data_IF_542244053011
#
_entry.id   IF_542244053011
#
_cell.length_a   1.000
_cell.length_b   1.000
_cell.length_c   1.000
_cell.angle_alpha   90.00
_cell.angle_beta   90.00
_cell.angle_gamma   90.00
#
_symmetry.space_group_name_H-M   'P 1'
#
loop_
_entity.id
_entity.type
_entity.pdbx_description
1 polymer ?
#
# COMPACT_ATOMS: atom_id res chain seq x y z
N UNK A 1 6.97 15.01 -13.36
CA UNK A 1 6.79 15.93 -11.97
C UNK A 1 7.42 15.92 -10.74
N UNK A 2 7.29 14.71 -10.39
CA UNK A 2 8.47 14.17 -9.41
C UNK A 2 10.31 15.27 -9.31
N UNK A 3 10.45 14.43 -10.42
CA UNK A 3 12.07 14.89 -10.58
C UNK A 3 11.84 16.21 -10.95
N UNK A 4 11.18 16.58 -11.71
CA UNK A 4 10.46 18.17 -11.54
C UNK A 4 10.85 19.31 -10.84
N UNK A 5 10.01 18.69 -9.52
CA UNK A 5 9.57 19.68 -8.15
C UNK A 5 11.12 19.36 -7.44
N UNK A 6 11.48 18.59 -7.40
CA UNK A 6 12.68 18.25 -6.70
C UNK A 6 14.02 18.71 -7.05
N UNK A 7 14.03 19.19 -8.63
CA UNK A 7 14.97 19.75 -9.18
C UNK A 7 14.71 21.32 -9.08
N UNK A 8 13.77 21.55 -8.77
CA UNK A 8 13.42 23.32 -8.57
C UNK A 8 13.88 23.34 -6.93
N UNK A 9 13.25 22.61 -6.43
CA UNK A 9 13.71 23.06 -4.75
C UNK A 9 15.06 22.50 -4.79
N UNK A 10 15.88 21.78 -5.25
CA UNK A 10 17.43 21.62 -5.23
C UNK A 10 18.08 22.90 -5.65
N UNK A 11 17.43 23.55 -6.40
CA UNK A 11 18.11 24.61 -7.23
C UNK A 11 17.69 25.89 -6.56
N UNK A 12 16.62 26.09 -5.77
CA UNK A 12 16.67 26.83 -5.10
C UNK A 12 17.41 26.74 -3.62
N UNK A 13 17.85 25.92 -3.50
CA UNK A 13 18.91 25.29 -2.16
C UNK A 13 20.40 25.81 -3.01
N UNK A 14 20.58 25.13 -4.08
CA UNK A 14 22.09 25.95 -4.92
C UNK A 14 21.96 27.05 -5.18
N UNK A 15 20.94 27.94 -5.49
CA UNK A 15 21.11 29.56 -5.37
C UNK A 15 20.81 30.13 -4.01
N UNK A 16 21.00 29.66 -2.95
CA UNK A 16 20.67 30.24 -1.76
C UNK A 16 21.97 30.17 -1.21
N UNK A 17 22.91 29.15 -1.73
CA UNK A 17 24.26 28.59 -1.16
C UNK A 17 25.20 29.62 -2.06
N UNK A 18 24.58 29.34 -2.95
CA UNK A 18 25.76 30.77 -3.92
C UNK A 18 25.79 31.68 -3.35
N UNK A 19 24.43 32.58 -2.94
CA UNK A 19 24.44 33.94 -2.55
C UNK A 19 25.36 33.76 -1.29
N UNK A 20 25.14 32.97 -0.31
CA UNK A 20 25.62 32.80 1.03
C UNK A 20 26.93 32.82 1.05
N UNK A 21 27.76 31.76 0.04
CA UNK A 21 28.59 31.70 0.20
C UNK A 21 29.84 31.59 -1.01
N UNK A 22 29.22 32.49 -2.31
CA UNK A 22 29.77 33.19 -3.22
C UNK A 22 30.43 31.83 -4.51
N UNK A 23 32.14 32.61 -4.29
CA UNK A 23 32.89 31.52 -5.27
C UNK A 23 33.46 29.82 -4.34
N UNK A 24 33.12 30.48 -2.94
CA UNK A 24 33.56 28.97 -2.39
C UNK A 24 32.82 27.71 -2.31
N UNK A 25 31.56 28.07 -2.46
CA UNK A 25 30.70 27.14 -3.25
C UNK A 25 30.49 26.88 -4.43
N UNK A 26 31.20 27.80 -5.62
CA UNK A 26 31.19 27.33 -6.65
C UNK A 26 31.71 26.76 -6.70
N UNK A 27 33.50 26.76 -6.28
CA UNK A 27 34.75 26.06 -6.67
C UNK A 27 34.28 24.38 -5.91
N UNK A 28 33.47 24.81 -4.91
CA UNK A 28 32.65 23.35 -4.17
C UNK A 28 32.19 22.48 -5.20
N UNK A 29 30.89 22.55 -5.69
CA UNK A 29 30.51 22.22 -7.06
C UNK A 29 31.10 22.02 -7.87
N UNK A 30 32.01 22.31 -8.52
CA UNK A 30 33.03 22.14 -9.26
C UNK A 30 34.11 20.67 -9.01
N UNK A 31 34.18 19.98 -7.53
CA UNK A 31 34.83 19.10 -6.72
C UNK A 31 34.60 17.95 -7.40
N UNK A 32 35.27 16.89 -7.77
CA UNK A 32 34.81 15.66 -7.41
C UNK A 32 34.80 15.29 -6.31
N UNK A 33 33.96 14.19 -6.10
CA UNK A 33 33.71 13.82 -4.74
C UNK A 33 34.93 13.32 -4.19
N UNK A 34 35.69 12.68 -4.21
CA UNK A 34 37.11 12.45 -3.65
C UNK A 34 37.49 13.42 -3.22
N UNK A 35 37.82 14.48 -3.66
CA UNK A 35 38.26 16.26 -3.70
C UNK A 35 37.52 16.29 -2.56
N UNK A 36 36.37 16.17 -2.52
CA UNK A 36 35.77 16.93 -1.37
C UNK A 36 35.85 16.16 0.03
N UNK A 37 35.67 14.77 -0.17
CA UNK A 37 36.14 14.07 0.62
C UNK A 37 37.49 14.53 2.26
N UNK A 38 38.32 14.88 0.96
CA UNK A 38 39.52 15.31 1.61
C UNK A 38 39.55 15.96 2.03
N UNK A 39 38.56 17.38 1.44
CA UNK A 39 39.10 18.77 2.23
C UNK A 39 38.10 19.19 3.34
N UNK A 40 36.90 18.29 2.99
CA UNK A 40 35.72 18.87 4.41
C UNK A 40 36.98 17.75 5.35
N UNK A 41 37.59 16.90 5.31
CA UNK A 41 37.68 16.27 6.47
C UNK A 41 39.31 17.09 6.79
N UNK A 42 40.02 18.31 5.94
CA UNK A 42 41.11 19.49 6.82
C UNK A 42 40.59 20.72 6.91
N UNK A 43 38.98 21.12 6.53
CA UNK A 43 38.94 22.33 6.73
C UNK A 43 37.49 22.23 7.12
N UNK A 44 37.39 23.05 8.76
CA UNK A 44 35.89 22.90 9.11
C UNK A 44 35.13 23.58 8.68
N UNK A 45 35.00 24.72 8.46
CA UNK A 45 34.20 25.77 7.73
C UNK A 45 33.53 25.15 6.16
N UNK A 46 34.63 24.28 5.30
CA UNK A 46 33.75 23.59 4.59
C UNK A 46 33.12 22.28 4.93
N UNK A 47 33.56 21.55 5.84
CA UNK A 47 32.80 20.67 6.53
C UNK A 47 31.23 20.99 6.73
N UNK A 48 30.97 22.14 7.82
CA UNK A 48 30.00 23.08 7.92
C UNK A 48 29.08 22.96 6.62
N UNK A 49 29.93 23.43 6.02
CA UNK A 49 28.87 24.46 4.87
C UNK A 49 28.86 23.01 4.03
N UNK A 50 29.08 21.60 3.71
CA UNK A 50 28.89 20.44 3.18
C UNK A 50 27.86 19.91 3.69
N UNK A 51 27.69 19.73 5.04
CA UNK A 51 26.64 19.19 6.11
C UNK A 51 25.62 19.49 5.78
N UNK A 52 25.28 21.44 5.69
CA UNK A 52 24.22 22.01 5.77
C UNK A 52 23.67 22.12 4.09
N UNK A 53 24.49 22.16 3.09
CA UNK A 53 24.11 21.96 1.86
C UNK A 53 23.51 20.32 1.84
N UNK A 54 24.39 19.23 1.99
CA UNK A 54 23.49 18.46 1.78
C UNK A 54 22.35 17.23 3.04
N UNK A 55 21.94 18.33 4.06
CA UNK A 55 20.96 18.76 5.07
C UNK A 55 19.94 19.25 4.53
N UNK A 56 20.08 20.24 3.57
CA UNK A 56 19.07 20.97 3.25
C UNK A 56 18.47 20.86 1.51
N UNK A 57 19.67 19.98 1.06
CA UNK A 57 19.32 19.22 -0.39
C UNK A 57 18.44 17.98 -0.26
N UNK A 58 18.92 16.95 0.90
CA UNK A 58 17.77 15.85 1.61
C UNK A 58 16.54 16.19 1.59
N UNK A 59 16.11 17.21 2.24
CA UNK A 59 15.14 17.65 2.58
C UNK A 59 14.40 18.23 1.70
N UNK A 60 14.87 18.73 0.49
CA UNK A 60 14.42 19.73 -0.82
C UNK A 60 13.79 18.37 -1.45
N UNK A 61 14.61 17.29 -1.49
CA UNK A 61 14.27 15.97 -2.10
C UNK A 61 12.84 15.31 -1.01
N UNK A 62 13.11 15.10 0.05
CA UNK A 62 12.22 14.25 0.96
C UNK A 62 10.85 15.09 0.89
N UNK A 63 10.22 16.68 0.21
CA UNK A 63 9.10 17.22 0.39
C UNK A 63 8.90 17.21 -0.74
N UNK A 64 9.69 17.20 -2.09
CA UNK A 64 8.70 16.49 -3.30
C UNK A 64 8.60 15.31 -3.05
N UNK A 65 9.25 14.41 -2.75
CA UNK A 65 8.53 12.58 -2.53
C UNK A 65 7.28 13.17 -1.51
N UNK A 66 7.16 13.85 -0.53
CA UNK A 66 6.09 14.05 0.11
C UNK A 66 4.70 14.55 -0.62
N UNK A 67 5.00 15.69 -0.98
CA UNK A 67 4.35 16.33 -1.99
C UNK A 67 3.60 14.92 -3.12
N UNK A 68 4.24 14.30 -3.76
CA UNK A 68 3.88 13.19 -4.87
C UNK A 68 3.72 11.88 -4.30
N UNK A 69 4.03 11.59 -3.04
CA UNK A 69 3.23 10.52 -2.13
C UNK A 69 1.91 11.05 -1.68
N UNK A 70 1.69 12.83 -1.49
CA UNK A 70 0.49 12.24 -1.02
C UNK A 70 -1.03 12.55 -2.26
N UNK A 71 -0.17 13.42 -3.34
CA UNK A 71 -0.79 13.30 -4.98
C UNK A 71 -1.37 11.50 -5.22
N UNK A 72 -0.19 10.73 -5.02
CA UNK A 72 -0.36 9.58 -5.70
C UNK A 72 -1.53 8.63 -4.68
N UNK A 73 -1.45 8.84 -3.30
CA UNK A 73 -2.45 8.45 -2.33
C UNK A 73 -3.76 9.09 -2.48
N UNK A 74 -3.89 10.59 -2.83
CA UNK A 74 -5.05 10.33 -3.44
C UNK A 74 -5.74 10.22 -4.14
N UNK A 75 -5.15 9.97 -5.67
CA UNK A 75 -5.31 9.49 -6.94
C UNK A 75 -6.00 7.94 -6.55
N UNK A 76 -5.18 7.66 -5.95
CA UNK A 76 -5.42 5.99 -5.46
C UNK A 76 -6.78 5.40 -4.75
N UNK A 77 -6.64 6.75 -4.10
CA UNK A 77 -7.85 6.77 -2.74
C UNK A 77 -9.24 6.77 -3.71
N UNK A 78 -8.96 8.16 -4.54
CA UNK A 78 -10.40 8.10 -5.22
C UNK A 78 -10.58 6.92 -6.09
N UNK A 79 -9.73 6.61 -7.26
CA UNK A 79 -9.84 5.60 -7.57
C UNK A 79 -10.38 4.42 -7.13
N UNK A 80 -9.76 4.23 -5.74
CA UNK A 80 -10.18 2.49 -4.95
C UNK A 80 -12.00 3.11 -4.65
N UNK A 81 -12.61 4.18 -4.36
CA UNK A 81 -13.70 4.84 -3.99
C UNK A 81 -14.81 4.80 -5.12
N UNK A 82 -14.61 4.84 -6.28
CA UNK A 82 -15.12 5.21 -7.43
C UNK A 82 -15.15 3.31 -8.21
N UNK A 83 -13.75 2.53 -7.74
CA UNK A 83 -14.19 1.22 -8.26
C UNK A 83 -15.25 0.17 -6.98
N UNK A 84 -14.96 0.49 -6.66
CA UNK A 84 -15.61 -0.08 -4.77
C UNK A 84 -17.51 0.55 -5.09
N UNK A 85 -17.61 1.35 -5.28
CA UNK A 85 -18.97 2.21 -5.94
C UNK A 85 -19.24 1.35 -7.03
N UNK A 86 -18.64 1.56 -7.76
CA UNK A 86 -19.12 0.56 -9.40
C UNK A 86 -19.64 -1.04 -9.20
N UNK A 87 -18.43 -1.50 -8.33
CA UNK A 87 -18.52 -2.96 -7.76
C UNK A 87 -19.86 -3.10 -7.07
N UNK A 88 -20.27 -2.34 -6.31
CA UNK A 88 -21.46 -2.53 -5.07
C UNK A 88 -22.75 -2.30 -6.60
N UNK A 89 -22.52 -1.46 -7.32
CA UNK A 89 -23.66 -1.60 -7.55
C UNK A 89 -23.76 -2.62 -8.93
N UNK A 90 -22.94 -3.04 -9.38
CA UNK A 90 -23.07 -3.90 -10.56
C UNK A 90 -23.49 -5.23 -9.97
N UNK A 91 -22.75 -5.42 -8.30
CA UNK A 91 -23.16 -6.50 -7.66
C UNK A 91 -24.74 -6.50 -7.55
N UNK A 92 -25.09 -5.18 -6.81
CA UNK A 92 -26.86 -5.57 -6.85
C UNK A 92 -27.69 -5.98 -8.35
N UNK A 93 -26.88 -5.19 -8.92
CA UNK A 93 -27.77 -5.13 -10.23
C UNK A 93 -27.79 -6.81 -10.91
N UNK A 94 -26.66 -7.55 -10.17
CA UNK A 94 -26.59 -8.52 -10.64
C UNK A 94 -27.40 -9.97 -9.75
N UNK A 95 -27.11 -9.67 -8.49
CA UNK A 95 -27.97 -10.10 -7.28
C UNK A 95 -30.23 -10.17 -7.79
N UNK A 96 -30.21 -9.31 -9.34
CA UNK A 96 -31.29 -9.36 -9.69
C UNK A 96 -31.53 -10.78 -10.21
N UNK A 97 -30.56 -11.18 -10.73
CA UNK A 97 -30.69 -12.82 -11.09
C UNK A 97 -30.06 -13.80 -10.08
N UNK A 98 -31.31 -15.07 -9.63
CA UNK A 98 -31.27 -15.81 -8.46
C UNK A 98 -29.97 -16.52 -9.02
N UNK A 99 -29.33 -16.94 -10.37
CA UNK A 99 -28.18 -17.63 -10.44
C UNK A 99 -26.96 -16.98 -10.26
N UNK A 100 -27.40 -15.42 -10.71
CA UNK A 100 -25.34 -14.85 -10.13
C UNK A 100 -25.41 -14.76 -8.62
N UNK A 101 -26.67 -14.77 -7.63
CA UNK A 101 -26.36 -15.14 -6.55
C UNK A 101 -25.61 -16.13 -5.53
N UNK A 102 -25.96 -17.62 -6.42
CA UNK A 102 -25.91 -18.65 -6.17
C UNK A 102 -24.34 -18.85 -6.76
N UNK A 103 -23.38 -18.05 -7.63
CA UNK A 103 -22.35 -17.84 -8.35
C UNK A 103 -21.84 -17.36 -7.21
N UNK A 104 -22.02 -16.39 -6.67
CA UNK A 104 -21.89 -15.34 -5.96
C UNK A 104 -21.43 -15.95 -4.23
N UNK A 105 -22.46 -16.83 -3.38
CA UNK A 105 -22.28 -17.69 -2.67
C UNK A 105 -21.22 -19.03 -2.80
N UNK A 106 -21.39 -19.44 -4.06
CA UNK A 106 -20.17 -20.89 -4.36
C UNK A 106 -19.30 -20.37 -4.24
N UNK A 107 -18.72 -18.91 -5.26
CA UNK A 107 -17.37 -18.26 -5.28
C UNK A 107 -16.75 -17.75 -3.62
N UNK A 108 -17.64 -17.46 -3.19
CA UNK A 108 -17.24 -16.90 -1.91
C UNK A 108 -17.21 -17.78 -0.88
N UNK A 109 -17.72 -18.87 -0.83
CA UNK A 109 -17.27 -20.02 -0.02
C UNK A 109 -16.35 -20.89 -0.08
N UNK A 110 -15.81 -21.03 -1.43
CA UNK A 110 -14.66 -21.63 -1.93
C UNK A 110 -13.38 -20.59 -1.87
N UNK A 111 -13.55 -19.35 -1.21
CA UNK A 111 -12.39 -18.30 -1.33
C UNK A 111 -12.19 -17.70 -2.45
N UNK A 112 -13.12 -17.89 -4.28
CA UNK A 112 -12.41 -17.69 -5.22
C UNK A 112 -13.54 -16.14 -5.72
N UNK A 113 -14.11 -16.19 -4.97
CA UNK A 113 -15.24 -15.01 -5.56
C UNK A 113 -14.90 -13.63 -5.47
N UNK A 114 -15.83 -12.12 -5.65
CA UNK A 114 -15.35 -10.94 -5.79
C UNK A 114 -14.54 -10.38 -4.70
N UNK A 115 -14.42 -10.73 -3.47
CA UNK A 115 -14.59 -10.79 -2.19
C UNK A 115 -12.77 -11.00 -1.98
N UNK A 116 -12.71 -12.60 -2.60
CA UNK A 116 -10.70 -12.79 -2.99
C UNK A 116 -10.01 -11.99 -4.06
N UNK A 117 -11.04 -11.23 -4.69
CA UNK A 117 -10.22 -10.56 -6.45
C UNK A 117 -10.01 -8.95 -5.42
N UNK A 118 -11.00 -8.53 -4.92
CA UNK A 118 -10.70 -7.23 -3.74
C UNK A 118 -9.86 -7.16 -2.77
N UNK A 119 -8.77 -8.31 -2.54
CA UNK A 119 -8.44 -8.95 -1.81
C UNK A 119 -6.66 -8.69 -2.67
N UNK A 120 -6.88 -9.54 -3.37
CA UNK A 120 -5.69 -9.51 -4.32
C UNK A 120 -4.99 -8.14 -4.97
N UNK A 121 -5.91 -7.39 -5.33
CA UNK A 121 -5.84 -6.18 -5.97
C UNK A 121 -5.42 -5.37 -4.74
N UNK A 122 -6.04 -5.09 -3.65
CA UNK A 122 -5.49 -4.56 -1.97
C UNK A 122 -3.80 -4.84 -1.67
N UNK A 123 -3.69 -5.93 -1.91
CA UNK A 123 -2.47 -6.79 -1.53
C UNK A 123 -1.09 -5.98 -2.24
N UNK A 124 -1.64 -6.05 -3.78
CA UNK A 124 -0.72 -5.82 -4.76
C UNK A 124 -0.42 -4.33 -4.54
N UNK A 125 -1.16 -3.24 -4.14
CA UNK A 125 -1.05 -2.11 -3.71
C UNK A 125 -0.44 -1.42 -2.73
N UNK A 126 -0.96 -2.71 -1.15
CA UNK A 126 0.21 -2.55 -0.24
C UNK A 126 1.68 -2.85 -0.23
N UNK A 127 1.69 -4.05 -1.25
CA UNK A 127 3.22 -4.40 -1.13
C UNK A 127 4.08 -3.66 -2.14
N UNK A 128 3.50 -3.03 -3.18
CA UNK A 128 3.82 -1.58 -3.94
C UNK A 128 4.05 -0.37 -2.55
N UNK A 129 2.57 -0.10 -1.95
CA UNK A 129 3.56 1.26 -1.00
C UNK A 129 4.39 0.86 0.03
N UNK A 130 4.53 -0.37 0.37
CA UNK A 130 5.67 -1.14 1.71
C UNK A 130 6.70 -0.64 0.67
N UNK A 131 7.02 -1.25 -0.26
CA UNK A 131 7.87 -1.21 -1.04
C UNK A 131 8.45 -0.22 -1.75
N UNK A 132 7.51 0.94 -1.70
CA UNK A 132 7.67 2.35 -2.04
C UNK A 132 7.71 3.69 -0.28
N UNK A 133 6.90 3.37 0.29
CA UNK A 133 7.38 3.41 1.68
C UNK A 133 7.80 3.34 2.78
N UNK A 134 9.22 3.28 3.04
CA UNK A 134 9.66 3.66 4.52
C UNK A 134 9.14 4.93 5.55
N UNK A 135 7.84 4.43 5.64
CA UNK A 135 7.29 5.13 6.29
C UNK A 135 5.59 5.25 6.85
N UNK A 136 4.95 4.38 7.78
CA UNK A 136 3.64 3.65 7.34
C UNK A 136 2.68 4.82 7.28
N UNK A 137 1.38 3.99 6.88
CA UNK A 137 0.13 4.94 7.30
C UNK A 137 -0.96 3.53 7.07
N UNK A 138 -1.32 3.35 8.84
CA UNK A 138 -2.78 3.04 9.17
C UNK A 138 -3.77 3.46 8.37
N UNK A 139 -4.55 3.13 7.28
CA UNK A 139 -5.85 3.30 6.79
C UNK A 139 -6.59 2.53 7.17
N UNK A 140 -8.10 3.01 7.86
CA UNK A 140 -9.19 2.30 8.42
C UNK A 140 -10.26 2.88 6.85
N UNK A 141 -10.86 1.68 7.23
CA UNK A 141 -12.06 1.50 6.26
C UNK A 141 -12.48 1.85 5.20
N UNK A 142 -12.61 0.60 4.34
CA UNK A 142 -14.51 0.27 3.93
C UNK A 142 -13.91 -0.79 3.16
N UNK A 143 -15.02 -1.86 3.40
CA UNK A 143 -15.05 -2.98 2.98
C UNK A 143 -14.56 -3.67 2.99
N UNK A 144 -14.99 -4.91 3.56
CA UNK A 144 -14.52 -6.37 3.61
C UNK A 144 -14.24 -7.12 5.08
N UNK A 145 -14.76 -7.82 6.03
CA UNK A 145 -14.30 -8.09 7.26
C UNK A 145 -12.78 -9.15 6.44
N UNK A 146 -12.58 -9.63 5.40
CA UNK A 146 -11.68 -10.88 4.70
C UNK A 146 -10.74 -9.39 4.34
N UNK A 147 -10.80 -8.59 4.57
CA UNK A 147 -9.38 -7.39 4.02
C UNK A 147 -9.20 -7.01 5.64
N UNK A 148 -9.67 -7.07 6.52
CA UNK A 148 -9.85 -7.02 7.91
C UNK A 148 -9.02 -7.68 8.49
N UNK A 149 -9.05 -9.32 8.12
CA UNK A 149 -8.37 -10.31 8.86
C UNK A 149 -7.14 -9.97 8.11
N UNK A 150 -7.02 -10.14 6.70
CA UNK A 150 -5.92 -9.64 5.88
C UNK A 150 -4.61 -9.25 6.33
N UNK A 151 -5.50 -7.60 6.60
CA UNK A 151 -4.73 -6.42 6.88
C UNK A 151 -3.76 -6.54 8.09
N UNK A 152 -4.77 -7.28 9.17
CA UNK A 152 -4.13 -7.74 10.77
C UNK A 152 -3.23 -8.59 10.23
N UNK A 153 -3.24 -9.88 9.61
CA UNK A 153 -2.35 -10.64 9.41
C UNK A 153 -0.90 -10.08 8.66
N UNK A 154 -1.26 -9.00 7.12
CA UNK A 154 -0.19 -8.32 6.34
C UNK A 154 0.53 -7.36 7.84
N UNK A 155 0.02 -6.71 8.54
CA UNK A 155 0.41 -5.77 9.22
C UNK A 155 1.68 -6.50 10.20
N UNK A 156 0.79 -7.39 11.06
CA UNK A 156 1.69 -8.47 11.88
C UNK A 156 3.02 -8.54 10.93
N UNK A 157 2.93 -9.03 9.83
CA UNK A 157 4.24 -9.76 9.53
C UNK A 157 4.98 -8.72 9.33
N UNK A 158 4.19 -7.53 8.62
CA UNK A 158 5.35 -6.42 8.28
C UNK A 158 6.08 -6.12 9.56
N UNK A 159 5.18 -5.95 10.20
CA UNK A 159 5.69 -5.19 11.73
C UNK A 159 6.87 -6.32 12.20
N UNK A 160 6.87 -7.53 12.33
CA UNK A 160 7.65 -8.58 12.73
C UNK A 160 8.80 -8.48 11.49
N UNK A 161 8.78 -8.01 10.34
CA UNK A 161 10.11 -8.08 8.91
C UNK A 161 10.75 -6.73 9.33
N UNK A 162 9.94 -5.50 9.86
CA UNK A 162 10.75 -4.29 10.11
C UNK A 162 11.76 -4.66 11.40
N UNK A 163 11.20 -5.71 12.57
CA UNK A 163 11.75 -5.52 13.69
C UNK A 163 12.74 -6.58 13.41
N UNK A 164 12.91 -7.23 12.32
CA UNK A 164 13.70 -7.89 12.16
C UNK A 164 14.82 -7.80 11.18
N UNK A 165 14.48 -6.92 10.35
CA UNK A 165 15.34 -6.32 9.06
C UNK A 165 16.34 -5.07 10.10
N UNK A 166 15.72 -4.39 10.96
CA UNK A 166 16.58 -3.54 11.89
C UNK A 166 17.53 -4.16 12.99
N UNK A 167 16.84 -5.30 13.34
CA UNK A 167 17.64 -6.30 14.38
C UNK A 167 18.97 -6.58 13.66
N UNK A 168 19.11 -7.24 11.85
CA UNK A 168 19.67 -7.92 11.07
C UNK A 168 21.09 -6.35 10.77
N UNK A 169 20.39 -4.92 10.59
CA UNK A 169 21.50 -3.77 10.28
C UNK A 169 22.13 -3.47 11.44
N UNK A 170 21.09 -3.64 12.41
CA UNK A 170 22.35 -3.38 13.75
C UNK A 170 23.40 -4.15 14.33
N UNK A 171 22.98 -5.96 13.87
CA UNK A 171 24.22 -6.59 13.74
C UNK A 171 25.58 -6.69 13.40
N UNK A 172 24.84 -6.28 11.56
CA UNK A 172 25.74 -5.95 10.72
C UNK A 172 26.99 -5.10 10.84
N UNK A 173 25.69 -3.73 11.34
CA UNK A 173 26.65 -2.79 11.96
C UNK A 173 27.98 -2.35 12.95
N UNK A 174 27.41 -3.39 14.26
CA UNK A 174 28.49 -3.74 15.22
C UNK A 174 29.82 -4.16 14.69
N UNK A 175 28.86 -5.48 13.52
CA UNK A 175 30.49 -6.35 13.47
C UNK A 175 31.15 -5.89 12.43
N UNK A 176 31.11 -4.54 11.17
CA UNK A 176 31.38 -3.99 10.85
C UNK A 176 31.58 -2.28 10.50
N UNK A 177 32.53 -1.70 11.08
CA UNK A 177 32.52 -0.21 11.10
C UNK A 177 32.02 0.62 9.74
N UNK A 178 32.33 -0.27 8.74
CA UNK A 178 32.33 0.64 6.87
C UNK A 178 31.20 0.31 6.87
N UNK A 179 30.00 -0.49 7.65
CA UNK A 179 28.73 -1.16 6.50
C UNK A 179 27.47 0.24 6.81
N UNK A 180 27.24 0.29 5.20
CA UNK A 180 26.33 1.22 4.42
C UNK A 180 25.37 0.62 3.94
N UNK A 181 24.33 1.09 3.39
CA UNK A 181 23.09 1.15 3.22
C UNK A 181 23.34 0.24 1.78
N UNK A 182 24.28 -0.16 1.37
CA UNK A 182 24.61 -0.86 -0.23
C UNK A 182 24.98 -2.15 0.28
N UNK A 183 25.69 -2.40 1.33
CA UNK A 183 26.54 -3.51 1.80
C UNK A 183 25.24 -4.92 1.74
N UNK A 184 25.88 -5.97 1.22
CA UNK A 184 24.79 -6.93 1.25
C UNK A 184 24.38 -7.59 2.67
N UNK A 185 23.27 -7.20 2.74
CA UNK A 185 22.23 -7.84 4.11
C UNK A 185 21.86 -9.02 3.88
N UNK A 186 22.31 -10.40 4.09
CA UNK A 186 21.53 -11.86 4.08
C UNK A 186 20.15 -11.85 4.55
N UNK A 187 19.20 -11.95 3.79
CA UNK A 187 17.70 -11.89 4.43
C UNK A 187 17.17 -13.17 3.90
N UNK A 188 17.98 -14.40 3.75
CA UNK A 188 17.34 -15.40 3.71
C UNK A 188 17.29 -16.61 4.95
N UNK A 189 16.79 -15.91 5.96
CA UNK A 189 16.30 -16.71 7.01
C UNK A 189 15.18 -15.51 7.79
N UNK A 190 14.82 -14.55 6.80
CA UNK A 190 13.65 -13.86 7.13
C UNK A 190 12.12 -14.51 7.48
N UNK A 191 11.73 -14.05 8.13
CA UNK A 191 10.26 -14.27 8.51
C UNK A 191 9.32 -14.88 7.44
N UNK A 192 9.12 -15.96 7.60
CA UNK A 192 7.89 -16.26 6.28
C UNK A 192 6.65 -15.66 6.55
N UNK A 193 5.76 -15.30 5.61
CA UNK A 193 4.27 -15.36 5.79
C UNK A 193 3.87 -15.96 6.08
N UNK A 194 2.87 -16.48 6.25
CA UNK A 194 1.77 -17.72 7.10
C UNK A 194 0.69 -17.05 7.17
N UNK A 195 -0.39 -17.08 5.84
CA UNK A 195 -1.61 -16.93 6.10
C UNK A 195 -2.51 -17.81 7.25
N UNK A 196 -3.24 -17.26 7.93
CA UNK A 196 -3.80 -17.34 8.69
C UNK A 196 -5.40 -17.65 8.24
N UNK A 197 -6.19 -18.67 7.35
CA UNK A 197 -6.95 -18.63 7.56
C UNK A 197 -8.41 -18.28 8.29
N UNK A 198 -9.69 -17.34 7.53
CA UNK A 198 -10.80 -16.63 8.75
C UNK A 198 -11.44 -18.17 9.14
N UNK A 199 -12.06 -18.08 10.26
CA UNK A 199 -13.03 -19.19 10.59
C UNK A 199 -13.77 -19.22 9.86
N UNK A 200 -14.64 -20.60 9.86
CA UNK A 200 -15.33 -21.19 8.55
C UNK A 200 -16.70 -20.09 9.61
N UNK A 201 -17.05 -20.27 10.70
CA UNK A 201 -18.31 -19.69 11.30
C UNK A 201 -17.92 -18.19 10.85
N UNK A 202 -17.48 -17.39 11.00
CA UNK A 202 -17.07 -15.55 10.25
C UNK A 202 -17.74 -15.43 8.77
N UNK A 203 -16.57 -16.68 8.15
CA UNK A 203 -17.50 -16.86 6.54
C UNK A 203 -18.49 -16.77 6.59
N UNK A 204 -19.16 -18.08 7.30
CA UNK A 204 -20.68 -18.34 7.19
C UNK A 204 -21.09 -17.25 7.71
N UNK A 205 -21.57 -16.66 8.57
CA UNK A 205 -21.94 -15.25 8.97
C UNK A 205 -22.19 -14.40 7.90
N UNK A 206 -21.38 -14.16 7.22
CA UNK A 206 -20.77 -13.16 5.89
C UNK A 206 -21.95 -13.29 4.85
N UNK A 207 -22.21 -14.48 4.57
CA UNK A 207 -23.12 -14.91 3.69
C UNK A 207 -24.71 -15.03 3.87
N UNK A 208 -24.91 -15.73 5.10
CA UNK A 208 -26.25 -15.05 5.53
C UNK A 208 -27.62 -14.83 4.53
N UNK A 209 -27.04 -13.19 4.78
CA UNK A 209 -28.30 -12.00 4.35
C UNK A 209 -28.27 -12.70 2.60
N UNK A 210 -27.47 -13.33 1.97
CA UNK A 210 -27.41 -13.68 0.65
C UNK A 210 -28.57 -14.68 0.55
N UNK A 211 -28.15 -15.44 1.87
CA UNK A 211 -29.28 -17.08 1.86
C UNK A 211 -30.31 -16.58 2.25
N UNK A 212 -31.00 -16.01 2.57
CA UNK A 212 -32.05 -14.67 3.22
C UNK A 212 -32.94 -15.04 2.17
N UNK A 213 -32.38 -13.77 1.51
CA UNK A 213 -32.81 -13.19 -0.12
C UNK A 213 -32.81 -14.37 -0.84
N UNK A 214 -31.84 -15.34 -1.03
CA UNK A 214 -32.48 -16.46 -2.29
C UNK A 214 -33.46 -17.27 -1.95
N UNK A 215 -33.53 -18.14 -0.39
CA UNK A 215 -35.19 -17.89 0.06
C UNK A 215 -36.40 -17.48 0.05
N UNK A 216 -35.88 -16.54 0.22
CA UNK A 216 -36.91 -15.11 -0.23
C UNK A 216 -37.86 -15.46 -1.43
N UNK A 217 -36.65 -15.54 -2.70
CA UNK A 217 -37.27 -14.87 -4.11
C UNK A 217 -37.79 -17.17 -4.27
N UNK A 218 -37.04 -18.00 -3.69
CA UNK A 218 -37.44 -19.25 -4.18
C UNK A 218 -39.21 -19.14 -3.49
N UNK A 219 -39.19 -18.80 -2.18
CA UNK A 219 -40.80 -19.12 -1.55
C UNK A 219 -41.35 -18.33 -2.49
N UNK A 220 -41.03 -16.68 -3.10
CA UNK A 220 -42.21 -16.20 -4.12
C UNK A 220 -42.39 -16.52 -5.37
N UNK A 221 -41.34 -17.60 -5.92
CA UNK A 221 -41.96 -17.88 -7.27
C UNK A 221 -42.30 -19.07 -7.08
N UNK A 222 -41.96 -20.03 -5.91
CA UNK A 222 -42.86 -21.87 -5.82
C UNK A 222 -44.51 -21.40 -5.49
N UNK A 223 -44.53 -19.47 -4.57
CA UNK A 223 -46.15 -19.61 -4.31
C UNK A 223 -46.91 -19.08 -5.71
N UNK A 224 -45.84 -18.20 -6.64
CA UNK A 224 -46.54 -17.64 -7.50
C UNK A 224 -47.14 -18.33 -8.63
N UNK A 225 -46.09 -19.85 -8.97
CA UNK A 225 -46.22 -20.95 -9.46
C UNK A 225 -47.50 -21.96 -9.20
N UNK A 226 -47.59 -21.95 -7.72
CA UNK A 226 -48.68 -23.09 -7.57
C UNK A 226 -50.27 -21.61 -7.34
N UNK A 227 -50.25 -20.69 -7.40
CA UNK A 227 -51.36 -19.70 -7.24
C UNK A 227 -51.90 -19.96 -9.21
N UNK A 228 -50.86 -19.73 -9.85
CA UNK A 228 -50.98 -19.80 -11.43
C UNK A 228 -51.39 -21.50 -11.44
N UNK A 229 -50.85 -22.52 -11.10
CA UNK A 229 -51.88 -24.17 -11.07
C UNK A 229 -52.84 -23.97 -10.79
N UNK A 230 -53.49 -23.63 -9.67
CA UNK A 230 -54.57 -23.30 -9.68
C UNK A 230 -55.65 -22.99 -10.04
N UNK A 231 -54.90 -21.48 -10.89
CA UNK A 231 -56.08 -20.91 -11.49
C UNK A 231 -56.04 -21.31 -13.23
N UNK A 232 -55.65 -22.49 -13.33
CA UNK A 232 -55.13 -22.94 -14.52
C UNK A 232 -56.34 -24.03 -14.51
N UNK A 233 -57.88 -23.89 -14.83
CA UNK A 233 -58.61 -24.78 -14.79
C UNK A 233 -58.70 -25.45 -16.06
N UNK A 234 -58.38 -26.65 -15.90
CA UNK A 234 -58.19 -27.51 -17.34
C UNK A 234 -59.82 -28.41 -17.96
N UNK A 235 -60.19 -27.93 -18.07
CA UNK A 235 -61.87 -27.66 -19.02
C UNK A 235 -61.73 -28.13 -20.27
#
# INVERSE_FOLDING_TARGET
>A
ERDDLGRKLSREVDERFSQEYGQRFAEYRSMSNAVVRKRVAADSDLKAMHDAYRRETGQAWSEANRIQREKAKNISDELYKKATNQTIIAKNLSCISPYVNYVFVATDLTGTGLRSHGFFNSNFREIEDLYYSSGGANLSGSGSRGLGHFNRSSGEYTRRYYEYQGKKVSEASQADPTFDSNTFLDISDRPRFSYKEEPLKDRLQAVMPYWGILMFFNILFFAGAFVKFISYDVR
#
